data_IF_685235383786
#
_entry.id   IF_685235383786
#
_cell.length_a   1.000
_cell.length_b   1.000
_cell.length_c   1.000
_cell.angle_alpha   90.00
_cell.angle_beta   90.00
_cell.angle_gamma   90.00
#
_symmetry.space_group_name_H-M   'P 1'
#
loop_
_entity.id
_entity.type
_entity.pdbx_description
1 polymer ?
#
# COMPACT_ATOMS: atom_id res chain seq x y z
N UNK A 1 17.81 -9.67 4.83
CA UNK A 1 16.89 -9.60 3.92
C UNK A 1 15.78 -8.78 3.81
N UNK A 2 15.28 -8.38 3.11
CA UNK A 2 13.60 -7.07 3.49
C UNK A 2 12.86 -8.34 2.99
N UNK A 3 11.25 -8.39 4.09
CA UNK A 3 10.57 -9.21 3.88
C UNK A 3 9.46 -8.54 4.30
N UNK A 4 8.51 -9.13 3.89
CA UNK A 4 6.97 -8.70 4.38
C UNK A 4 6.67 -9.36 5.81
N UNK A 5 6.74 -8.20 6.57
CA UNK A 5 5.77 -9.17 7.80
C UNK A 5 3.92 -8.95 8.29
N UNK A 6 3.52 -7.71 7.42
CA UNK A 6 1.94 -7.28 7.69
C UNK A 6 1.65 -7.09 5.78
N UNK A 7 1.29 -8.48 5.19
CA UNK A 7 0.53 -8.15 3.51
C UNK A 7 -0.82 -7.73 3.60
N UNK A 8 -1.29 -6.67 2.80
CA UNK A 8 -3.00 -6.53 2.54
C UNK A 8 -3.70 -7.51 2.53
N UNK A 9 -5.15 -7.39 3.15
CA UNK A 9 -5.81 -8.71 3.36
C UNK A 9 -6.88 -8.06 2.14
N UNK A 10 -7.02 -9.24 1.79
CA UNK A 10 -8.34 -9.19 0.64
C UNK A 10 -9.47 -8.73 1.61
N UNK A 11 -10.24 -7.98 1.13
CA UNK A 11 -11.35 -6.82 1.45
C UNK A 11 -12.30 -6.76 1.05
N UNK A 12 -13.39 -6.76 1.48
CA UNK A 12 -15.24 -6.74 0.13
C UNK A 12 -15.08 -5.17 1.03
N UNK A 13 -15.89 -4.88 -0.10
CA UNK A 13 -16.15 -3.25 0.27
C UNK A 13 -17.51 -2.96 -0.07
N UNK A 14 -18.60 -2.03 -0.24
CA UNK A 14 -19.66 -1.32 -0.57
C UNK A 14 -19.15 -0.27 -1.65
N UNK A 15 -19.99 -0.35 -2.50
CA UNK A 15 -19.37 1.13 -3.95
C UNK A 15 -19.75 2.37 -2.91
N UNK A 16 -18.75 2.88 -2.62
CA UNK A 16 -18.63 4.56 -2.16
C UNK A 16 -18.47 4.17 -1.23
N UNK A 17 -17.95 2.99 -0.17
CA UNK A 17 -17.02 3.23 1.00
C UNK A 17 -15.50 3.28 0.54
N UNK A 18 -15.07 3.68 2.27
CA UNK A 18 -13.28 4.07 2.26
C UNK A 18 -12.19 2.65 2.88
N UNK A 19 -11.74 1.68 2.79
CA UNK A 19 -10.85 1.03 3.38
C UNK A 19 -9.77 1.59 3.33
N UNK A 20 -8.80 0.78 4.27
CA UNK A 20 -7.28 0.86 4.70
C UNK A 20 -6.53 -0.30 4.63
N UNK A 21 -5.83 -0.53 3.39
CA UNK A 21 -5.03 -1.51 3.13
C UNK A 21 -3.38 -1.43 4.32
N UNK A 22 -2.90 -2.15 4.62
CA UNK A 22 -1.65 -2.33 5.62
C UNK A 22 -1.03 -3.49 4.63
N UNK A 23 0.49 -2.55 4.89
CA UNK A 23 1.81 -3.51 4.32
C UNK A 23 2.67 -3.05 5.54
N UNK A 24 3.66 -3.82 5.91
CA UNK A 24 4.54 -4.05 6.85
C UNK A 24 6.00 -4.48 6.02
N UNK A 25 7.31 -4.52 6.28
CA UNK A 25 7.82 -5.26 5.79
C UNK A 25 9.59 -5.13 7.26
N UNK A 26 10.12 -5.91 7.66
CA UNK A 26 10.99 -6.93 8.23
C UNK A 26 12.29 -5.95 7.16
N UNK A 27 12.87 -5.45 7.08
CA UNK A 27 14.53 -4.66 6.98
C UNK A 27 15.76 -4.18 7.78
N UNK A 28 16.72 -3.95 6.75
CA UNK A 28 17.97 -3.66 7.69
C UNK A 28 17.87 -2.22 8.03
N UNK A 29 17.58 -1.57 9.04
CA UNK A 29 17.44 -0.08 9.85
C UNK A 29 18.31 1.08 9.37
N UNK A 30 19.35 0.68 8.63
CA UNK A 30 20.46 1.11 7.89
C UNK A 30 20.40 1.57 6.48
N UNK A 31 19.12 0.89 6.29
CA UNK A 31 18.74 1.20 4.36
C UNK A 31 17.45 2.07 4.42
N UNK A 32 17.64 2.69 3.11
CA UNK A 32 15.32 3.31 3.26
C UNK A 32 15.01 2.21 2.61
N UNK A 33 14.01 2.46 3.07
CA UNK A 33 12.58 1.37 2.50
C UNK A 33 11.44 1.93 1.53
N UNK A 34 11.27 1.70 0.90
CA UNK A 34 10.03 2.10 -0.09
C UNK A 34 8.67 0.96 -0.52
N UNK A 35 7.72 1.26 -0.25
CA UNK A 35 6.09 0.82 -0.78
C UNK A 35 6.01 0.90 -2.21
N UNK A 36 5.83 -0.17 -3.07
CA UNK A 36 4.96 0.14 -4.10
C UNK A 36 3.85 -0.55 -3.91
N UNK A 37 2.44 0.10 -4.28
CA UNK A 37 1.26 -0.26 -4.39
C UNK A 37 0.94 -0.44 -5.97
N UNK A 38 0.36 -1.39 -6.46
CA UNK A 38 -0.10 -1.57 -7.57
C UNK A 38 -1.59 -1.99 -7.62
N UNK A 39 -2.56 -1.96 -8.63
CA UNK A 39 -3.79 -2.23 -8.80
C UNK A 39 -3.89 -2.54 -10.39
N UNK A 40 -4.34 -3.85 -10.05
CA UNK A 40 -4.35 -4.42 -12.03
C UNK A 40 -3.22 -4.41 -12.76
N UNK A 41 -2.02 -4.13 -11.73
CA UNK A 41 -0.67 -4.33 -12.56
C UNK A 41 -0.19 -2.82 -12.91
N UNK A 42 -0.69 -1.89 -12.38
CA UNK A 42 -0.91 -0.37 -12.62
C UNK A 42 -0.11 -0.01 -11.51
N UNK A 43 1.08 1.18 -11.15
CA UNK A 43 1.38 1.62 -9.83
C UNK A 43 0.52 2.57 -9.64
N UNK A 44 0.24 2.95 -8.52
CA UNK A 44 -0.23 4.20 -7.97
C UNK A 44 0.66 4.86 -7.90
N UNK A 45 0.06 6.15 -8.00
CA UNK A 45 0.62 7.61 -7.70
C UNK A 45 -0.03 8.01 -7.29
N UNK A 46 0.11 7.98 -6.15
CA UNK A 46 -0.82 8.86 -4.87
C UNK A 46 -0.61 10.59 -5.27
N UNK A 47 -0.01 11.33 -5.86
CA UNK A 47 0.24 12.58 -6.25
C UNK A 47 -0.89 12.85 -7.66
N UNK A 48 -0.80 12.19 -8.87
CA UNK A 48 -2.00 12.14 -9.74
C UNK A 48 -3.49 11.64 -9.84
N UNK A 49 -3.05 10.13 -8.82
CA UNK A 49 -4.37 9.17 -8.36
C UNK A 49 -5.09 9.67 -6.82
N UNK A 50 -4.88 11.16 -6.57
CA UNK A 50 -5.30 11.34 -5.22
C UNK A 50 -6.85 11.29 -4.63
N UNK A 51 -7.50 11.14 -6.15
CA UNK A 51 -9.43 11.15 -5.55
C UNK A 51 -9.64 10.10 -5.64
N UNK A 52 -8.96 9.04 -5.51
CA UNK A 52 -8.88 7.49 -5.22
C UNK A 52 -8.12 6.69 -4.45
N UNK A 53 -6.99 7.35 -4.62
CA UNK A 53 -6.11 6.46 -3.97
C UNK A 53 -5.34 7.71 -2.86
N UNK A 54 -5.42 7.25 -1.54
CA UNK A 54 -4.34 7.72 -0.64
C UNK A 54 -3.02 7.05 0.35
N UNK A 55 -2.22 8.05 0.61
CA UNK A 55 -1.06 7.12 1.45
C UNK A 55 -1.23 7.53 3.16
N UNK A 56 -1.74 6.57 3.88
CA UNK A 56 -1.62 7.26 5.35
C UNK A 56 -0.64 6.70 5.62
N UNK A 57 0.19 7.95 6.38
CA UNK A 57 1.49 8.17 7.04
C UNK A 57 1.05 7.29 8.38
#
# INVERSE_FOLDING_TARGET
ATKITVAPSDTEMIVGDTTVLRCAASYDPSLDITFIWTVDSYIINFYTDFEHYELLM
#
